data_IF_920598003515
#
_entry.id   IF_920598003515
#
_cell.length_a   1.000
_cell.length_b   1.000
_cell.length_c   1.000
_cell.angle_alpha   90.00
_cell.angle_beta   90.00
_cell.angle_gamma   90.00
#
_symmetry.space_group_name_H-M   'P 1'
#
loop_
_entity.id
_entity.type
_entity.pdbx_description
1 polymer ?
#
# COMPACT_ATOMS: atom_id res chain seq x y z
N UNK A 1 -17.60 36.46 -5.36
CA UNK A 1 -18.73 36.86 -6.18
C UNK A 1 -18.98 35.12 -6.86
N UNK A 2 -20.48 34.82 -6.50
CA UNK A 2 -20.91 33.59 -7.22
C UNK A 2 -21.20 34.27 -8.89
N UNK A 3 -20.13 33.30 -9.41
CA UNK A 3 -20.40 32.84 -10.88
C UNK A 3 -21.62 32.76 -12.01
N UNK A 4 -22.77 32.67 -10.85
CA UNK A 4 -24.07 31.64 -11.27
C UNK A 4 -24.40 32.50 -12.59
N UNK A 5 -24.73 33.61 -12.33
CA UNK A 5 -25.35 34.76 -13.63
C UNK A 5 -24.90 35.20 -14.42
N UNK A 6 -23.28 34.86 -14.57
CA UNK A 6 -22.34 35.68 -15.85
C UNK A 6 -23.04 34.83 -17.26
N UNK A 7 -22.82 35.83 -18.42
CA UNK A 7 -23.11 35.82 -19.49
C UNK A 7 -22.30 34.10 -20.04
N UNK A 8 -22.51 33.25 -20.89
CA UNK A 8 -21.83 32.01 -21.03
C UNK A 8 -20.20 32.74 -21.40
N UNK A 9 -20.06 33.57 -22.62
CA UNK A 9 -18.97 33.97 -23.08
C UNK A 9 -18.20 34.75 -22.02
N UNK A 10 -19.19 35.53 -21.34
CA UNK A 10 -18.35 36.00 -20.30
C UNK A 10 -17.55 35.27 -19.31
N UNK A 11 -17.97 33.62 -18.80
CA UNK A 11 -17.50 32.68 -18.10
C UNK A 11 -16.43 32.19 -18.85
N UNK A 12 -15.93 31.81 -20.07
CA UNK A 12 -15.22 31.13 -20.62
C UNK A 12 -14.46 32.13 -21.19
N UNK A 13 -14.18 33.89 -21.12
CA UNK A 13 -13.11 34.51 -21.00
C UNK A 13 -12.53 34.52 -19.89
N UNK A 14 -13.68 34.71 -18.71
CA UNK A 14 -12.87 34.87 -17.09
C UNK A 14 -12.00 32.90 -16.98
N UNK A 15 -12.31 32.35 -17.95
CA UNK A 15 -11.37 31.00 -17.94
C UNK A 15 -10.16 31.49 -18.33
N UNK A 16 -10.44 31.71 -19.68
CA UNK A 16 -9.04 32.50 -20.33
C UNK A 16 -8.18 32.93 -19.73
N UNK A 17 -8.71 34.24 -18.94
CA UNK A 17 -7.83 35.02 -17.89
C UNK A 17 -7.07 34.37 -16.85
N UNK A 18 -7.51 32.91 -16.69
CA UNK A 18 -6.81 32.25 -15.99
C UNK A 18 -5.64 30.95 -16.36
N UNK A 19 -5.48 30.88 -17.30
CA UNK A 19 -4.70 30.35 -17.97
C UNK A 19 -3.69 30.89 -18.35
N UNK A 20 -2.24 29.99 -18.35
CA UNK A 20 -0.84 30.87 -18.53
C UNK A 20 0.02 29.87 -19.72
N UNK A 21 0.84 30.22 -20.09
CA UNK A 21 1.75 29.69 -21.11
C UNK A 21 0.75 29.28 -22.30
N UNK A 22 1.58 27.86 -22.32
CA UNK A 22 1.35 26.82 -23.32
C UNK A 22 -0.63 26.21 -23.18
N UNK A 23 -0.69 26.69 -22.03
CA UNK A 23 -2.34 26.35 -21.63
C UNK A 23 -3.17 27.38 -22.70
N UNK A 24 -2.89 28.58 -22.32
CA UNK A 24 -3.14 29.87 -22.55
C UNK A 24 -3.31 29.50 -24.39
N UNK A 25 -2.30 29.66 -24.88
CA UNK A 25 -1.91 29.28 -26.26
C UNK A 25 -2.69 28.32 -27.21
N UNK A 26 -2.89 27.33 -26.20
CA UNK A 26 -3.48 25.55 -27.07
C UNK A 26 -4.92 26.51 -26.59
N UNK A 27 -5.48 26.98 -25.36
CA UNK A 27 -7.36 27.09 -25.46
C UNK A 27 -7.49 28.19 -26.46
N UNK A 28 -6.95 29.65 -26.66
CA UNK A 28 -7.08 30.18 -27.52
C UNK A 28 -7.06 29.80 -29.00
N UNK A 29 -6.69 28.99 -29.50
CA UNK A 29 -6.33 28.25 -30.41
C UNK A 29 -7.73 27.49 -30.56
N UNK A 30 -7.99 26.62 -29.70
CA UNK A 30 -9.33 25.90 -29.59
C UNK A 30 -10.69 26.22 -29.20
N UNK A 31 -10.63 26.88 -28.76
CA UNK A 31 -11.98 27.79 -28.07
C UNK A 31 -12.66 27.88 -28.99
N UNK A 32 -12.74 28.46 -30.60
CA UNK A 32 -13.32 28.71 -30.88
C UNK A 32 -14.07 27.47 -32.05
N UNK A 33 -13.17 26.25 -32.35
CA UNK A 33 -14.14 25.61 -32.33
C UNK A 33 -14.68 24.98 -31.47
N UNK A 34 -14.35 24.41 -30.26
CA UNK A 34 -15.52 23.96 -28.89
C UNK A 34 -16.80 25.09 -28.87
N UNK A 35 -16.66 26.69 -29.06
CA UNK A 35 -17.84 27.32 -28.91
C UNK A 35 -18.85 26.96 -30.01
N UNK A 36 -18.02 27.01 -31.40
CA UNK A 36 -19.12 26.59 -32.33
C UNK A 36 -19.97 25.33 -31.95
N UNK A 37 -19.37 23.65 -31.37
CA UNK A 37 -20.14 22.98 -30.77
C UNK A 37 -21.05 22.84 -29.62
N UNK A 38 -20.69 23.77 -28.09
CA UNK A 38 -21.48 23.98 -27.32
C UNK A 38 -20.75 25.44 -26.73
N UNK A 39 -21.57 26.13 -26.85
CA UNK A 39 -20.63 28.02 -26.01
C UNK A 39 -21.11 27.91 -24.59
N UNK A 40 -20.98 26.46 -23.86
CA UNK A 40 -21.23 26.58 -22.35
C UNK A 40 -19.35 26.47 -21.45
N UNK A 41 -19.23 26.69 -20.38
CA UNK A 41 -18.10 26.85 -19.82
C UNK A 41 -17.72 25.83 -19.94
N UNK A 42 -18.88 24.55 -19.22
CA UNK A 42 -18.80 23.00 -18.90
C UNK A 42 -18.65 22.65 -20.12
N UNK A 43 -18.88 22.51 -21.72
CA UNK A 43 -17.67 21.93 -22.59
C UNK A 43 -16.85 22.13 -22.81
N UNK A 44 -16.50 23.24 -22.55
CA UNK A 44 -15.09 23.98 -23.00
C UNK A 44 -13.87 23.31 -21.96
N UNK A 45 -14.32 23.62 -20.58
CA UNK A 45 -13.75 22.64 -19.29
C UNK A 45 -13.40 21.71 -19.36
N UNK A 46 -14.64 20.70 -20.07
CA UNK A 46 -13.81 19.30 -20.42
C UNK A 46 -13.36 18.74 -21.51
N UNK A 47 -13.44 20.06 -22.98
CA UNK A 47 -12.28 20.10 -24.08
C UNK A 47 -11.03 19.88 -23.45
N UNK A 48 -11.03 20.98 -22.45
CA UNK A 48 -9.72 21.56 -22.53
C UNK A 48 -8.98 20.32 -21.02
N UNK A 49 -10.06 19.44 -20.34
CA UNK A 49 -9.80 18.01 -19.73
C UNK A 49 -8.86 17.39 -20.70
N UNK A 50 -10.21 16.97 -21.52
CA UNK A 50 -9.58 16.00 -22.34
C UNK A 50 -7.77 15.99 -22.53
N UNK A 51 -7.56 17.05 -23.09
CA UNK A 51 -6.18 17.40 -23.38
C UNK A 51 -4.87 16.95 -22.16
N UNK A 52 -5.68 17.39 -21.02
CA UNK A 52 -4.55 17.60 -20.00
C UNK A 52 -5.07 15.97 -18.94
N UNK A 53 -5.93 15.41 -19.11
CA UNK A 53 -6.24 13.86 -18.55
C UNK A 53 -5.39 13.32 -19.45
N UNK A 54 -4.30 13.27 -19.23
CA UNK A 54 -3.39 12.06 -19.63
C UNK A 54 -4.15 10.28 -18.78
N UNK A 55 -4.81 9.73 -19.23
CA UNK A 55 -5.40 8.29 -19.01
C UNK A 55 -3.97 7.73 -18.73
N UNK A 56 -3.82 7.26 -17.50
CA UNK A 56 -2.86 6.56 -17.46
C UNK A 56 -2.59 4.96 -19.13
N UNK A 57 -2.11 4.68 -19.90
CA UNK A 57 -2.66 3.73 -20.79
C UNK A 57 -2.91 2.62 -19.67
N UNK A 58 -3.42 1.98 -19.91
CA UNK A 58 -4.32 0.77 -19.26
C UNK A 58 -2.84 -0.70 -19.44
N UNK A 59 -1.64 -0.87 -20.32
CA UNK A 59 -0.84 -1.44 -20.58
C UNK A 59 0.58 -0.70 -19.51
N UNK A 60 0.77 0.38 -19.30
CA UNK A 60 1.57 1.52 -18.56
C UNK A 60 0.88 1.26 -17.18
N UNK A 61 -0.18 1.76 -16.59
CA UNK A 61 -0.89 0.63 -15.61
C UNK A 61 -0.70 -0.34 -14.65
N UNK A 62 -0.48 -1.49 -15.67
CA UNK A 62 -0.11 -3.05 -15.34
C UNK A 62 1.84 -2.73 -14.67
N UNK A 63 2.27 -2.46 -16.05
CA UNK A 63 3.66 -1.77 -15.77
C UNK A 63 3.95 -1.39 -14.60
N UNK A 64 3.62 -0.07 -14.33
CA UNK A 64 3.49 0.31 -13.04
C UNK A 64 3.14 -0.56 -11.47
N UNK A 65 2.09 -1.14 -11.84
CA UNK A 65 1.83 -2.37 -10.59
C UNK A 65 2.56 -3.03 -10.86
N UNK A 66 2.94 -4.03 -11.52
CA UNK A 66 3.88 -5.03 -11.26
C UNK A 66 4.93 -4.81 -11.36
N UNK A 67 5.80 -3.30 -11.17
CA UNK A 67 7.13 -3.24 -10.22
C UNK A 67 6.93 -3.51 -8.77
N UNK A 68 8.06 -4.07 -8.25
CA UNK A 68 8.05 -4.82 -6.76
C UNK A 68 7.61 -3.65 -5.72
N UNK A 69 6.83 -4.15 -4.50
CA UNK A 69 6.83 -3.00 -3.73
C UNK A 69 8.20 -2.37 -3.12
N UNK A 70 7.93 -0.98 -2.86
CA UNK A 70 9.37 -0.48 -2.49
C UNK A 70 9.11 -0.92 -0.72
N UNK A 71 10.62 -0.85 -0.64
CA UNK A 71 10.57 -1.57 0.89
C UNK A 71 10.25 -0.72 1.77
N UNK A 72 10.86 0.59 1.79
CA UNK A 72 10.47 1.78 2.75
C UNK A 72 8.52 1.94 2.70
N UNK A 73 7.88 0.97 2.16
CA UNK A 73 6.36 1.02 1.89
C UNK A 73 5.67 0.02 2.47
N UNK A 74 4.66 0.29 3.34
CA UNK A 74 4.09 -0.76 4.08
C UNK A 74 3.00 -1.24 3.07
N UNK A 75 2.33 -2.65 3.75
CA UNK A 75 1.67 -3.46 2.40
C UNK A 75 0.15 -2.03 2.41
N UNK A 76 -0.13 -1.73 3.58
CA UNK A 76 -1.23 -0.82 3.04
C UNK A 76 -1.43 0.11 2.28
N UNK A 77 -0.12 1.14 2.17
CA UNK A 77 0.45 2.00 1.36
C UNK A 77 0.42 0.87 -0.13
N UNK A 78 1.04 0.55 -0.17
CA UNK A 78 1.35 -0.60 -1.05
C UNK A 78 -0.10 -1.11 -2.20
N UNK A 79 -0.99 -1.52 -1.28
CA UNK A 79 -2.36 -1.71 -1.70
C UNK A 79 -2.86 -0.56 -2.16
N UNK A 80 -3.25 0.59 -1.37
CA UNK A 80 -3.50 1.46 -2.12
C UNK A 80 -3.37 2.05 -3.30
N UNK A 81 -1.87 2.34 -3.57
CA UNK A 81 -1.25 2.76 -4.42
C UNK A 81 -1.48 1.58 -5.92
N UNK A 82 -1.52 0.43 -5.72
CA UNK A 82 -2.27 -0.19 -6.60
C UNK A 82 -3.59 0.02 -6.94
N UNK A 83 -4.50 -0.02 -6.54
CA UNK A 83 -6.15 0.18 -6.49
C UNK A 83 -5.93 1.90 -6.96
N UNK A 84 -5.49 2.60 -6.85
CA UNK A 84 -5.14 4.14 -7.37
C UNK A 84 -5.03 3.99 -8.74
N UNK A 85 -3.97 3.23 -8.83
CA UNK A 85 -3.26 3.28 -10.09
C UNK A 85 -4.33 2.32 -11.52
N UNK A 86 -4.73 1.17 -10.45
CA UNK A 86 -5.86 0.65 -11.42
C UNK A 86 -6.98 1.47 -11.78
N UNK A 87 -7.57 2.24 -11.23
CA UNK A 87 -8.40 3.43 -11.27
C UNK A 87 -8.13 4.31 -12.40
N UNK A 88 -7.21 4.70 -11.74
CA UNK A 88 -6.57 5.99 -12.80
C UNK A 88 -6.04 5.34 -14.70
N UNK A 89 -6.13 4.11 -14.57
CA UNK A 89 -5.79 3.37 -15.57
C UNK A 89 -6.82 2.74 -16.58
N UNK A 90 -7.87 2.30 -15.77
CA UNK A 90 -9.21 1.72 -16.23
C UNK A 90 -8.61 0.41 -15.95
N UNK A 91 -7.97 -0.27 -14.95
CA UNK A 91 -7.46 -2.01 -15.29
C UNK A 91 -8.59 -2.17 -14.20
N UNK A 92 -8.39 -3.78 -14.47
CA UNK A 92 -9.54 -4.10 -13.51
C UNK A 92 -9.56 -4.57 -11.67
N UNK A 93 -10.19 -4.58 -10.79
CA UNK A 93 -9.78 -4.90 -9.32
C UNK A 93 -9.15 -6.20 -9.67
N UNK A 94 -9.19 -7.58 -10.39
CA UNK A 94 -8.96 -8.80 -10.80
C UNK A 94 -6.97 -8.73 -10.94
N UNK A 95 -6.43 -7.40 -11.69
CA UNK A 95 -5.69 -6.69 -12.06
C UNK A 95 -4.87 -6.75 -10.81
N UNK A 96 -5.64 -5.49 -9.48
CA UNK A 96 -5.00 -5.02 -8.17
C UNK A 96 -4.59 -6.51 -7.70
N UNK A 97 -5.27 -7.68 -7.66
CA UNK A 97 -4.87 -8.41 -6.79
C UNK A 97 -3.93 -9.57 -7.60
N UNK A 98 -4.00 -9.67 -9.19
CA UNK A 98 -2.76 -10.06 -9.51
C UNK A 98 -1.40 -9.18 -9.71
N UNK A 99 -1.18 -8.28 -9.49
CA UNK A 99 -0.22 -7.30 -9.31
C UNK A 99 0.12 -7.23 -7.64
N UNK A 100 -0.86 -7.44 -6.80
CA UNK A 100 -0.18 -7.35 -5.52
C UNK A 100 0.57 -8.33 -5.55
N UNK A 101 0.20 -9.15 -5.75
CA UNK A 101 1.02 -11.04 -5.71
C UNK A 101 2.88 -10.32 -6.67
N UNK A 102 2.15 -10.11 -7.90
CA UNK A 102 3.34 -9.99 -9.05
C UNK A 102 4.65 -8.90 -7.93
N UNK A 103 4.19 -8.10 -7.53
CA UNK A 103 4.78 -6.89 -7.23
C UNK A 103 5.06 -7.03 -5.82
N UNK A 104 4.64 -8.28 -5.21
CA UNK A 104 5.44 -8.75 -3.89
C UNK A 104 6.76 -9.23 -3.66
N UNK A 105 7.51 -9.06 -2.73
CA UNK A 105 8.89 -9.50 -2.78
C UNK A 105 9.17 -11.30 -3.18
N UNK A 106 10.38 -11.69 -3.30
CA UNK A 106 9.63 -13.34 -3.33
C UNK A 106 9.96 -13.94 -2.26
N UNK A 107 10.16 -13.56 -1.39
CA UNK A 107 10.61 -14.71 -0.01
C UNK A 107 8.65 -14.68 0.57
N UNK A 108 7.93 -13.26 0.30
CA UNK A 108 6.36 -13.48 0.69
C UNK A 108 5.92 -14.11 -0.46
N UNK A 109 5.81 -13.49 -1.91
CA UNK A 109 5.11 -13.71 -2.71
C UNK A 109 4.76 -15.34 -3.36
N UNK A 110 5.45 -16.56 -3.10
CA UNK A 110 5.02 -17.92 -2.36
C UNK A 110 3.81 -18.25 -1.71
N UNK A 111 4.21 -17.56 -0.60
CA UNK A 111 2.88 -17.73 0.69
C UNK A 111 1.93 -17.61 0.42
N UNK A 112 1.96 -15.60 -0.42
CA UNK A 112 0.82 -15.02 -0.99
C UNK A 112 0.12 -16.26 -2.07
N UNK A 113 0.65 -16.56 -3.30
CA UNK A 113 0.27 -17.64 -4.17
C UNK A 113 -0.66 -18.74 -3.87
N UNK A 114 -0.52 -19.23 -2.41
CA UNK A 114 -1.03 -20.29 -1.43
C UNK A 114 -2.36 -19.95 -1.66
N UNK A 115 -2.54 -18.92 -0.90
CA UNK A 115 -3.68 -18.22 -0.53
C UNK A 115 -4.45 -17.68 -1.49
N UNK A 116 -4.07 -17.23 -2.68
CA UNK A 116 -4.78 -16.99 -3.89
C UNK A 116 -6.24 -17.73 -4.13
N UNK A 117 -7.30 -17.40 -4.36
CA UNK A 117 -8.60 -17.97 -5.02
C UNK A 117 -8.78 -17.30 -6.43
N UNK A 118 -8.66 -17.73 -6.78
CA UNK A 118 -9.25 -17.36 -8.31
C UNK A 118 -10.37 -17.68 -9.11
N UNK A 119 -11.22 -18.07 -7.99
CA UNK A 119 -12.63 -18.10 -8.01
C UNK A 119 -13.42 -17.31 -7.31
N UNK A 120 -13.13 -16.88 -6.57
CA UNK A 120 -13.61 -15.29 -6.03
C UNK A 120 -13.82 -14.40 -6.69
N UNK A 121 -15.07 -13.61 -6.97
CA UNK A 121 -15.03 -12.54 -7.70
C UNK A 121 -15.16 -10.93 -6.46
N UNK A 122 -14.86 -11.09 -5.40
CA UNK A 122 -14.45 -9.83 -4.78
C UNK A 122 -13.25 -9.79 -4.54
N UNK A 123 -12.56 -9.41 -5.95
CA UNK A 123 -10.92 -8.95 -5.78
C UNK A 123 -10.16 -8.14 -4.67
N UNK A 124 -10.86 -6.96 -4.74
CA UNK A 124 -10.20 -6.11 -4.03
C UNK A 124 -10.31 -6.22 -2.02
N UNK A 125 -11.39 -7.19 -2.05
CA UNK A 125 -11.15 -7.79 -0.68
C UNK A 125 -10.57 -8.81 -0.51
N UNK A 126 -10.00 -10.11 -1.36
CA UNK A 126 -9.17 -10.72 -1.43
C UNK A 126 -7.78 -9.94 -1.41
N UNK A 127 -7.51 -8.93 -2.01
CA UNK A 127 -6.28 -8.53 -2.08
C UNK A 127 -6.01 -7.73 -0.94
N UNK A 128 -7.33 -7.07 0.00
CA UNK A 128 -6.93 -7.00 1.39
C UNK A 128 -6.31 -7.38 2.31
N UNK A 129 -6.79 -8.98 2.03
CA UNK A 129 -6.75 -10.00 3.37
C UNK A 129 -5.22 -10.63 2.70
N UNK A 130 -4.99 -10.71 1.85
CA UNK A 130 -3.64 -10.83 1.46
C UNK A 130 -2.88 -9.68 1.67
N UNK A 131 -2.64 -8.65 1.96
CA UNK A 131 -1.61 -7.64 2.65
C UNK A 131 -2.03 -7.64 3.72
N UNK A 132 -2.96 -7.95 4.46
CA UNK A 132 -3.20 -8.07 5.84
C UNK A 132 -2.56 -9.20 6.29
N UNK A 133 -2.15 -10.58 5.49
CA UNK A 133 -1.22 -11.63 6.19
C UNK A 133 -0.29 -11.54 5.34
N UNK A 134 0.28 -10.76 4.65
CA UNK A 134 1.34 -9.73 4.13
C UNK A 134 2.32 -9.27 5.42
N UNK A 135 1.63 -8.70 6.33
CA UNK A 135 2.18 -7.91 7.69
C UNK A 135 1.97 -9.01 8.36
N UNK A 136 1.49 -9.77 8.58
CA UNK A 136 1.26 -10.67 9.79
C UNK A 136 2.95 -11.96 9.53
N UNK A 137 2.95 -12.59 7.87
CA UNK A 137 4.15 -13.14 7.78
C UNK A 137 5.54 -12.05 8.13
N UNK A 138 5.81 -10.99 7.95
CA UNK A 138 6.55 -10.02 8.17
C UNK A 138 6.87 -10.15 9.58
N UNK A 139 6.33 -10.08 10.41
CA UNK A 139 6.06 -9.84 11.74
C UNK A 139 6.34 -11.21 12.54
N UNK A 140 5.74 -11.84 12.13
CA UNK A 140 6.45 -13.41 12.50
C UNK A 140 8.45 -14.04 12.13
N UNK A 141 8.63 -13.51 10.96
CA UNK A 141 9.65 -13.18 10.14
C UNK A 141 10.88 -12.71 11.01
N UNK A 142 10.65 -11.34 11.39
CA UNK A 142 11.41 -10.50 12.51
C UNK A 142 11.02 -11.58 14.03
N UNK A 143 11.64 -12.33 13.80
CA UNK A 143 12.14 -13.13 15.04
C UNK A 143 12.91 -12.18 15.81
N UNK A 144 12.94 -12.46 17.45
CA UNK A 144 13.76 -11.82 17.87
C UNK A 144 15.10 -11.48 17.31
N UNK A 145 15.62 -10.30 17.28
CA UNK A 145 17.05 -9.50 17.21
C UNK A 145 17.73 -10.04 18.33
N UNK A 146 18.48 -11.08 18.24
CA UNK A 146 19.48 -11.67 19.34
C UNK A 146 20.47 -10.64 19.77
N UNK A 147 19.86 -9.75 20.69
CA UNK A 147 20.71 -8.75 21.69
C UNK A 147 21.09 -9.52 22.67
N UNK A 148 21.63 -10.25 22.94
CA UNK A 148 22.27 -11.14 24.19
C UNK A 148 23.70 -11.55 24.18
N UNK A 149 24.88 -10.41 23.87
CA UNK A 149 25.76 -10.44 24.57
C UNK A 149 25.86 -10.85 25.41
N UNK A 150 26.37 -11.98 26.05
CA UNK A 150 26.68 -12.74 27.38
C UNK A 150 27.85 -13.24 27.25
N UNK A 151 29.03 -12.40 27.20
CA UNK A 151 30.41 -13.09 27.53
C UNK A 151 31.03 -12.89 28.94
N UNK A 152 30.76 -13.80 29.89
CA UNK A 152 31.81 -13.81 30.99
C UNK A 152 32.01 -12.46 32.00
N UNK A 153 31.75 -12.51 33.20
CA UNK A 153 32.75 -13.13 34.51
C UNK A 153 32.10 -13.25 35.63
N UNK A 154 33.48 -13.77 36.67
CA UNK A 154 32.03 -14.28 38.12
C UNK A 154 32.54 -12.87 39.25
N UNK A 155 33.02 -13.77 40.17
CA UNK A 155 32.93 -13.16 41.45
C UNK A 155 31.62 -12.71 42.35
N UNK A 156 31.04 -13.25 43.28
CA UNK A 156 31.74 -13.31 44.93
C UNK A 156 30.53 -13.48 45.92
N UNK A 157 30.36 -14.16 46.60
CA UNK A 157 29.89 -14.18 47.78
C UNK A 157 29.17 -15.75 48.50
N UNK A 158 29.61 -16.63 49.32
CA UNK A 158 30.33 -16.32 50.47
C UNK A 158 28.64 -16.37 51.27
N UNK A 159 28.51 -17.56 51.60
CA UNK A 159 27.56 -18.03 53.13
C UNK A 159 27.44 -18.93 53.42
N UNK A 160 28.18 -19.29 54.41
CA UNK A 160 28.30 -20.64 55.20
C UNK A 160 27.96 -20.41 56.49
N UNK A 161 26.78 -21.32 57.30
CA UNK A 161 26.31 -22.12 58.25
C UNK A 161 24.96 -21.42 58.71
N UNK A 162 24.32 -22.86 59.23
CA UNK A 162 24.21 -23.19 60.42
C UNK A 162 23.30 -24.92 60.39
N UNK A 163 23.63 -25.18 61.35
CA UNK A 163 23.25 -26.23 61.92
C UNK A 163 21.70 -26.47 62.77
N UNK A 164 21.16 -27.19 62.87
CA UNK A 164 20.22 -27.81 63.82
C UNK A 164 19.31 -29.27 63.26
N UNK A 165 19.77 -30.27 64.06
CA UNK A 165 20.00 -30.69 65.24
C UNK A 165 18.75 -31.95 65.17
N UNK A 166 19.24 -33.30 65.43
CA UNK A 166 18.31 -34.33 65.92
C UNK A 166 17.41 -34.83 65.49
N UNK A 167 17.09 -36.24 65.12
CA UNK A 167 17.70 -37.40 66.03
C UNK A 167 16.58 -38.91 65.72
N UNK A 168 17.33 -40.02 65.60
CA UNK A 168 16.85 -40.85 65.96
C UNK A 168 16.03 -42.01 65.63
N UNK A 169 16.19 -43.30 65.41
CA UNK A 169 15.54 -44.16 64.72
C UNK A 169 16.46 -45.01 63.61
N UNK A 170 16.73 -46.43 63.36
CA UNK A 170 17.13 -47.22 64.50
C UNK A 170 16.54 -48.47 63.86
N UNK A 171 16.66 -49.62 62.96
CA UNK A 171 16.68 -50.80 63.26
C UNK A 171 17.00 -51.74 62.41
N UNK A 172 18.09 -52.85 62.19
CA UNK A 172 18.01 -54.19 61.63
C UNK A 172 18.68 -54.53 60.43
N UNK A 173 19.71 -55.29 59.72
CA UNK A 173 19.56 -55.82 58.95
C UNK A 173 19.28 -57.08 59.10
N UNK A 174 19.19 -58.07 58.19
CA UNK A 174 19.67 -59.75 57.55
C UNK A 174 18.90 -60.60 57.27
N UNK A 175 19.17 -61.75 56.74
CA UNK A 175 18.28 -63.11 56.28
C UNK A 175 17.74 -62.52 55.22
N UNK A 176 18.31 -63.59 53.91
CA UNK A 176 19.63 -64.82 53.93
C UNK A 176 19.66 -64.84 52.45
#
# INVERSE_FOLDING_TARGET
MSGGNWPKEFKILALSGKLEGTALIYFEKMVPGWTAVSNTLEYVMNSMLMLYITPIPSAKGIELMSKEKDPSKTWPEHYQYLVHVAERSGNSEQCVLQCLCKSSPTYIRSAMLTRLNSQRIDHLQQAAELASFAIEHEASNVGPSNGSGGSSTGRTGRGHGRHTGGGYGGQSGRGD
#
